data_IF_061748714597
#
_entry.id   IF_061748714597
#
_cell.length_a   1.000
_cell.length_b   1.000
_cell.length_c   1.000
_cell.angle_alpha   90.00
_cell.angle_beta   90.00
_cell.angle_gamma   90.00
#
_symmetry.space_group_name_H-M   'P 1'
#
loop_
_entity.id
_entity.type
_entity.pdbx_description
1 polymer ?
#
# COMPACT_ATOMS: atom_id res chain seq x y z
N UNK A 1 24.25 -27.45 -30.29
CA UNK A 1 22.57 -28.30 -29.71
C UNK A 1 22.77 -27.96 -28.57
N UNK A 2 23.34 -28.52 -27.84
CA UNK A 2 22.83 -28.04 -26.30
C UNK A 2 23.14 -27.20 -25.12
N UNK A 3 24.08 -26.05 -25.64
CA UNK A 3 24.51 -24.97 -25.26
C UNK A 3 23.56 -23.46 -25.43
N UNK A 4 22.60 -23.95 -26.58
CA UNK A 4 22.02 -22.25 -26.88
C UNK A 4 20.29 -23.06 -26.07
N UNK A 5 20.15 -24.19 -25.81
CA UNK A 5 18.68 -24.05 -24.71
C UNK A 5 19.21 -23.59 -23.43
N UNK A 6 20.79 -24.03 -22.86
CA UNK A 6 21.03 -23.17 -21.66
C UNK A 6 20.44 -21.92 -21.25
N UNK A 7 21.26 -20.95 -22.81
CA UNK A 7 21.40 -19.48 -23.19
C UNK A 7 20.29 -18.96 -23.11
N UNK A 8 19.19 -19.45 -23.93
CA UNK A 8 17.73 -19.11 -23.94
C UNK A 8 16.93 -19.28 -22.64
N UNK A 9 17.14 -20.12 -21.44
CA UNK A 9 16.56 -20.39 -20.34
C UNK A 9 17.27 -19.50 -19.55
N UNK A 10 18.41 -19.34 -19.15
CA UNK A 10 19.01 -18.43 -18.30
C UNK A 10 18.29 -17.06 -19.14
N UNK A 11 18.31 -16.51 -20.02
CA UNK A 11 17.78 -15.35 -20.80
C UNK A 11 16.41 -14.79 -20.32
N UNK A 12 16.10 -15.73 -20.23
CA UNK A 12 14.01 -15.58 -20.14
C UNK A 12 14.20 -15.60 -19.07
N UNK A 13 14.69 -16.54 -17.53
CA UNK A 13 14.52 -16.41 -16.10
C UNK A 13 15.32 -15.20 -15.95
N UNK A 14 16.63 -14.18 -16.65
CA UNK A 14 16.70 -13.05 -16.24
C UNK A 14 15.73 -11.85 -16.55
N UNK A 15 15.04 -12.12 -17.50
CA UNK A 15 13.35 -10.96 -17.90
C UNK A 15 12.77 -11.26 -16.76
N UNK A 16 12.39 -12.57 -16.12
CA UNK A 16 11.52 -12.78 -15.11
C UNK A 16 12.00 -12.27 -13.94
N UNK A 17 13.14 -12.20 -13.53
CA UNK A 17 13.68 -11.46 -12.35
C UNK A 17 13.32 -9.91 -12.88
N UNK A 18 13.75 -9.65 -13.68
CA UNK A 18 13.88 -8.06 -13.68
C UNK A 18 12.77 -7.48 -13.72
N UNK A 19 11.40 -7.98 -13.99
CA UNK A 19 9.74 -7.75 -14.31
C UNK A 19 9.59 -7.49 -12.97
N UNK A 20 9.99 -8.26 -11.73
CA UNK A 20 9.46 -8.35 -10.27
C UNK A 20 10.26 -6.73 -9.35
N UNK A 21 11.26 -6.44 -9.74
CA UNK A 21 12.05 -5.45 -9.31
C UNK A 21 10.89 -3.74 -9.59
N UNK A 22 10.19 -4.18 -9.35
CA UNK A 22 9.47 -3.11 -9.21
C UNK A 22 9.89 -1.84 -7.70
N UNK A 23 10.63 -1.34 -8.05
CA UNK A 23 11.07 -0.75 -6.76
C UNK A 23 10.09 0.17 -5.95
N UNK A 24 9.68 -0.66 -4.90
CA UNK A 24 8.39 -0.31 -4.05
C UNK A 24 9.15 1.35 -3.74
N UNK A 25 8.18 2.09 -3.67
CA UNK A 25 8.68 3.40 -2.85
C UNK A 25 8.25 3.31 -1.71
N UNK A 26 9.72 3.30 -0.39
CA UNK A 26 9.45 3.33 0.72
C UNK A 26 8.61 4.01 1.34
N UNK A 27 8.00 3.75 2.61
CA UNK A 27 7.19 4.83 3.04
C UNK A 27 7.88 5.25 4.03
N UNK A 28 7.54 6.70 3.82
CA UNK A 28 7.66 8.01 4.51
C UNK A 28 6.99 8.83 4.87
N UNK A 29 6.77 8.88 6.72
CA UNK A 29 5.41 9.41 7.10
C UNK A 29 5.41 10.82 6.79
N UNK A 30 6.79 11.36 6.54
CA UNK A 30 7.09 13.42 6.28
C UNK A 30 5.90 12.98 4.92
N UNK A 31 6.55 12.30 4.07
CA UNK A 31 6.07 12.49 2.50
C UNK A 31 4.28 12.41 2.52
N UNK A 32 4.01 11.37 3.49
CA UNK A 32 2.04 11.01 3.63
C UNK A 32 1.76 11.87 4.22
N UNK A 33 2.05 12.46 5.67
CA UNK A 33 1.31 13.83 5.76
C UNK A 33 1.41 14.99 5.24
N UNK A 34 2.61 15.25 4.07
CA UNK A 34 2.18 16.06 2.86
C UNK A 34 1.35 15.62 2.33
N UNK A 35 0.69 14.42 1.71
CA UNK A 35 -0.48 14.27 1.29
C UNK A 35 0.43 13.95 -0.10
N UNK A 36 1.70 13.52 -0.48
CA UNK A 36 2.77 13.68 -1.55
C UNK A 36 2.49 12.38 -2.00
N UNK A 37 2.20 11.86 -3.17
CA UNK A 37 2.97 10.26 -3.67
C UNK A 37 2.43 9.34 -2.85
N UNK A 38 1.55 9.47 -2.09
CA UNK A 38 0.55 8.17 -1.05
C UNK A 38 0.77 6.91 -1.75
N UNK A 39 -0.10 7.36 -3.10
CA UNK A 39 -0.30 5.81 -3.95
C UNK A 39 0.93 5.23 -4.16
N UNK A 40 2.37 5.77 -4.18
CA UNK A 40 3.37 5.22 -4.40
C UNK A 40 3.46 3.93 -3.06
N UNK A 41 3.92 4.85 -2.28
CA UNK A 41 3.72 4.31 -0.96
C UNK A 41 3.21 3.46 -0.49
N UNK A 42 1.79 2.54 -1.17
CA UNK A 42 0.59 2.13 -0.20
C UNK A 42 1.50 0.43 0.15
N UNK A 43 2.27 0.09 -1.08
CA UNK A 43 2.85 -1.11 -0.79
C UNK A 43 3.48 -1.65 0.27
N UNK A 44 4.49 -0.62 0.22
CA UNK A 44 5.69 -0.66 1.30
C UNK A 44 5.19 -0.28 2.61
N UNK A 45 3.76 0.81 2.89
CA UNK A 45 3.15 0.88 4.10
C UNK A 45 2.50 -0.56 4.41
N UNK A 46 1.67 -0.93 3.81
CA UNK A 46 0.93 -2.34 3.97
C UNK A 46 1.66 -3.49 4.16
N UNK A 47 2.64 -3.34 4.00
CA UNK A 47 3.82 -4.54 4.75
C UNK A 47 3.76 -4.38 6.08
N UNK A 48 5.05 -3.07 6.20
CA UNK A 48 4.89 -2.46 7.58
C UNK A 48 3.77 -2.54 8.39
N UNK A 49 2.84 -2.46 8.18
CA UNK A 49 1.31 -2.67 8.71
C UNK A 49 1.27 -3.94 9.11
N UNK A 50 1.19 -4.72 7.72
CA UNK A 50 0.94 -6.75 8.32
C UNK A 50 2.42 -6.90 9.07
N UNK A 51 3.76 -6.56 9.28
CA UNK A 51 4.01 -6.93 10.25
C UNK A 51 4.43 -6.34 11.55
N UNK A 52 4.12 -4.91 11.78
CA UNK A 52 4.02 -4.16 12.94
C UNK A 52 2.51 -4.71 13.55
N UNK A 53 1.52 -5.32 13.43
CA UNK A 53 0.43 -5.17 13.49
C UNK A 53 0.04 -4.38 14.46
N UNK A 54 0.24 -2.72 14.40
CA UNK A 54 0.02 -1.57 15.32
C UNK A 54 -1.66 -1.58 15.53
N UNK A 55 -1.65 -0.98 16.29
CA UNK A 55 -3.25 -0.82 17.00
C UNK A 55 -3.96 0.49 16.45
N UNK A 56 -4.99 0.95 16.61
CA UNK A 56 -5.51 2.08 15.89
C UNK A 56 -4.99 3.73 16.06
N UNK A 57 -4.50 3.72 17.70
CA UNK A 57 -4.01 5.01 18.02
C UNK A 57 -2.54 4.90 17.52
N UNK A 58 -1.55 3.35 17.51
CA UNK A 58 -0.24 3.76 16.29
C UNK A 58 -0.52 4.18 14.96
N UNK A 59 -1.58 3.40 14.26
CA UNK A 59 -1.72 3.73 13.25
C UNK A 59 -1.96 5.21 12.82
N UNK A 60 -3.29 6.28 13.57
CA UNK A 60 -3.46 7.34 13.63
C UNK A 60 -2.17 8.48 14.48
N UNK A 61 -0.76 7.50 14.87
CA UNK A 61 0.19 8.63 15.05
C UNK A 61 0.83 8.40 13.65
N UNK A 62 1.29 7.27 13.38
CA UNK A 62 2.01 7.07 11.89
C UNK A 62 1.49 7.82 10.64
N UNK A 63 -0.35 7.98 10.34
CA UNK A 63 -0.91 8.40 9.35
C UNK A 63 -1.57 9.29 9.38
N UNK A 64 -1.49 9.82 10.62
CA UNK A 64 -2.57 11.45 10.51
C UNK A 64 -3.79 10.33 10.85
N UNK A 65 -4.99 11.45 11.26
CA UNK A 65 -6.19 11.24 11.91
C UNK A 65 -6.59 11.63 10.20
N UNK A 66 -7.26 10.85 9.62
CA UNK A 66 -8.44 11.30 8.38
C UNK A 66 -9.56 12.49 8.99
N UNK A 67 -9.33 13.46 7.76
CA UNK A 67 -9.97 14.64 7.88
C UNK A 67 -11.35 14.22 8.10
N UNK A 68 -11.83 13.53 7.42
CA UNK A 68 -13.54 13.05 7.44
C UNK A 68 -13.74 11.97 8.39
N UNK A 69 -14.62 12.35 9.21
CA UNK A 69 -15.13 11.65 9.65
C UNK A 69 -15.86 10.43 9.23
N UNK A 70 -16.41 10.67 8.15
CA UNK A 70 -17.50 9.41 7.04
C UNK A 70 -16.73 8.34 6.50
N UNK A 71 -15.02 8.80 6.78
CA UNK A 71 -14.27 7.58 6.63
C UNK A 71 -13.77 6.84 7.19
N UNK A 72 -14.37 6.92 8.56
CA UNK A 72 -13.92 6.47 10.08
C UNK A 72 -15.09 5.31 10.61
N UNK A 73 -15.89 4.00 10.21
CA UNK A 73 -16.24 3.20 10.67
C UNK A 73 -15.39 2.52 11.53
N UNK A 74 -16.37 1.99 12.64
CA UNK A 74 -16.06 1.23 13.69
C UNK A 74 -15.10 0.38 13.75
N UNK A 75 -14.46 -0.05 12.76
CA UNK A 75 -13.70 -1.46 12.30
C UNK A 75 -13.03 -0.85 10.90
N UNK A 76 -13.22 0.58 10.51
CA UNK A 76 -12.63 0.56 9.05
C UNK A 76 -11.83 2.11 9.19
N UNK A 77 -10.91 2.36 8.35
CA UNK A 77 -10.50 3.99 8.54
C UNK A 77 -9.95 4.20 6.91
N UNK A 78 -10.00 4.88 6.14
CA UNK A 78 -10.11 5.14 4.90
C UNK A 78 -8.95 6.65 4.10
N UNK A 79 -7.66 6.06 3.98
CA UNK A 79 -7.01 6.80 3.83
C UNK A 79 -6.85 7.42 2.14
N UNK A 80 -7.16 8.72 1.42
CA UNK A 80 -7.30 9.40 0.77
C UNK A 80 -5.84 9.23 0.00
N UNK A 81 -5.59 8.21 -1.33
CA UNK A 81 -4.39 8.64 -1.88
C UNK A 81 -4.38 9.02 -3.40
N UNK A 82 -4.94 9.31 -4.21
CA UNK A 82 -5.00 10.19 -5.71
C UNK A 82 -6.74 10.07 -5.85
N UNK A 83 -6.76 11.01 -6.86
CA UNK A 83 -7.85 10.82 -7.73
C UNK A 83 -7.31 10.63 -9.19
N UNK A 84 -8.04 10.14 -10.24
CA UNK A 84 -7.95 10.05 -11.66
C UNK A 84 -9.14 10.28 -11.89
N UNK A 85 -9.17 11.78 -12.72
CA UNK A 85 -10.30 12.80 -13.25
C UNK A 85 -11.07 13.07 -11.90
N UNK A 86 -12.31 13.50 -12.04
CA UNK A 86 -13.40 14.12 -11.24
C UNK A 86 -14.33 12.61 -10.52
N UNK A 87 -14.53 11.36 -11.28
CA UNK A 87 -15.12 10.08 -10.36
C UNK A 87 -14.47 9.10 -9.73
N UNK A 88 -12.90 9.03 -10.10
CA UNK A 88 -12.18 7.85 -9.82
C UNK A 88 -11.59 8.36 -8.67
N UNK A 89 -11.74 7.81 -7.49
CA UNK A 89 -11.13 8.04 -6.19
C UNK A 89 -10.19 6.79 -5.72
N UNK A 90 -9.17 6.50 -4.93
CA UNK A 90 -8.34 5.59 -4.70
C UNK A 90 -7.89 6.09 -3.32
N UNK A 91 -8.62 5.03 -2.56
CA UNK A 91 -8.40 4.73 -0.69
C UNK A 91 -7.16 4.16 -0.35
N UNK A 92 -6.89 4.21 0.41
CA UNK A 92 -6.11 2.90 1.36
C UNK A 92 -7.46 2.58 2.46
N UNK A 93 -7.74 1.48 2.61
CA UNK A 93 -8.97 0.74 3.78
C UNK A 93 -8.02 0.39 4.72
N UNK A 94 -8.36 0.25 6.15
CA UNK A 94 -7.09 0.38 6.88
C UNK A 94 -8.62 -0.34 8.01
N UNK A 95 -8.33 -1.84 8.18
CA UNK A 95 -9.43 -3.06 8.73
C UNK A 95 -8.75 -3.08 10.17
N UNK A 96 -9.57 -2.96 10.62
CA UNK A 96 -9.31 -3.02 12.43
C UNK A 96 -9.92 -4.26 13.17
N UNK A 97 -9.44 -5.23 13.72
CA UNK A 97 -10.41 -6.65 14.82
C UNK A 97 -11.32 -5.88 15.71
N UNK A 98 -11.96 -6.63 16.59
CA UNK A 98 -12.85 -5.90 17.49
C UNK A 98 -11.78 -5.74 18.89
N UNK A 99 -11.23 -5.35 18.81
CA UNK A 99 -10.01 -5.23 19.62
C UNK A 99 -8.79 -3.70 19.04
N UNK A 100 -9.35 -3.20 18.17
CA UNK A 100 -8.73 -2.17 17.70
C UNK A 100 -7.41 -2.73 17.00
N UNK A 101 -6.73 -3.55 16.64
CA UNK A 101 -5.55 -4.32 16.00
C UNK A 101 -5.59 -3.81 14.89
N UNK A 102 -4.61 -3.89 14.23
CA UNK A 102 -4.89 -3.93 12.77
C UNK A 102 -4.89 -5.36 12.32
N UNK A 103 -5.81 -5.60 11.37
CA UNK A 103 -6.33 -6.59 10.82
C UNK A 103 -6.04 -6.63 9.30
N UNK A 104 -6.00 -6.27 8.05
CA UNK A 104 -5.85 -5.79 7.18
C UNK A 104 -5.47 -4.61 6.43
N UNK A 105 -5.08 -4.35 5.56
CA UNK A 105 -5.23 -3.33 4.20
C UNK A 105 -5.09 -3.26 3.32
N UNK A 106 -5.80 -2.66 2.41
CA UNK A 106 -6.11 -2.93 0.64
C UNK A 106 -6.09 -1.25 0.24
N UNK A 107 -6.10 -1.48 -1.15
CA UNK A 107 -6.27 -0.41 -1.77
C UNK A 107 -7.55 0.02 -2.66
N UNK A 108 -8.76 0.24 -2.36
CA UNK A 108 -9.61 0.27 -3.25
C UNK A 108 -9.71 1.62 -4.03
N UNK A 109 -10.44 1.46 -5.19
CA UNK A 109 -10.93 2.36 -6.13
C UNK A 109 -12.26 2.40 -6.36
N UNK A 110 -12.75 3.51 -6.31
CA UNK A 110 -14.65 4.11 -5.93
C UNK A 110 -14.39 4.57 -6.97
N UNK A 111 -15.62 4.52 -8.15
CA UNK A 111 -15.78 5.23 -8.94
C UNK A 111 -17.03 6.06 -8.83
#
# INVERSE_FOLDING_TARGET
>A
MKNEKLFLLLTVCCFCFLSCTKKQTPFSQEQWLKEKNRYCMTDSLIEKLNKEKPNRQQIFNLLGKPKLEGRIADNEVDYFLKSEDFFTVWVLAVNFDDGGNFESAKVLCED
#
